data_IF_817351011505
#
_entry.id   IF_817351011505
#
_cell.length_a   1.000
_cell.length_b   1.000
_cell.length_c   1.000
_cell.angle_alpha   90.00
_cell.angle_beta   90.00
_cell.angle_gamma   90.00
#
_symmetry.space_group_name_H-M   'P 1'
#
loop_
_entity.id
_entity.type
_entity.pdbx_description
1 polymer ?
#
# COMPACT_ATOMS: atom_id res chain seq x y z
N UNK A 1 -58.13 21.73 27.21
CA UNK A 1 -58.27 20.69 28.81
C UNK A 1 -56.67 20.06 28.79
N UNK A 2 -55.34 20.15 28.47
CA UNK A 2 -54.48 19.62 28.47
C UNK A 2 -53.73 21.00 29.04
N UNK A 3 -53.60 22.02 28.48
CA UNK A 3 -52.86 23.57 29.39
C UNK A 3 -53.23 23.26 30.50
N UNK A 4 -54.96 23.42 31.08
CA UNK A 4 -55.51 23.56 31.99
C UNK A 4 -55.02 22.57 33.19
N UNK A 5 -54.11 20.82 32.93
CA UNK A 5 -53.80 20.45 33.57
C UNK A 5 -52.30 20.95 34.34
N UNK A 6 -51.65 21.33 33.79
CA UNK A 6 -50.78 22.01 33.80
C UNK A 6 -50.38 23.73 34.78
N UNK A 7 -51.15 24.17 34.55
CA UNK A 7 -51.65 25.31 34.90
C UNK A 7 -52.08 24.79 36.49
N UNK A 8 -52.89 23.92 36.85
CA UNK A 8 -53.50 23.80 38.05
C UNK A 8 -52.71 23.04 38.96
N UNK A 9 -51.51 22.66 38.21
CA UNK A 9 -50.16 22.09 39.00
C UNK A 9 -48.77 22.08 38.67
N UNK A 10 -48.30 23.64 38.78
CA UNK A 10 -47.22 24.18 38.76
C UNK A 10 -45.83 23.61 38.76
N UNK A 11 -45.42 22.69 39.68
CA UNK A 11 -44.72 22.02 40.30
C UNK A 11 -44.69 20.96 39.35
N UNK A 12 -45.85 20.31 38.94
CA UNK A 12 -45.49 19.30 37.92
C UNK A 12 -44.92 19.16 36.63
N UNK A 13 -45.38 20.82 36.27
CA UNK A 13 -44.83 21.28 34.97
C UNK A 13 -43.20 22.27 35.10
N UNK A 14 -43.17 22.05 36.22
CA UNK A 14 -41.48 22.82 36.62
C UNK A 14 -40.92 21.56 36.47
N UNK A 15 -40.96 20.10 37.40
CA UNK A 15 -40.36 19.05 37.15
C UNK A 15 -40.19 18.40 35.56
N UNK A 16 -40.79 18.56 34.72
CA UNK A 16 -40.86 18.34 33.47
C UNK A 16 -40.24 18.82 32.65
N UNK A 17 -40.22 20.26 33.16
CA UNK A 17 -39.10 21.04 32.14
C UNK A 17 -37.50 21.21 33.02
N UNK A 18 -37.38 21.17 34.18
CA UNK A 18 -35.96 20.17 34.70
C UNK A 18 -35.99 19.40 34.20
N UNK A 19 -36.39 18.36 34.12
CA UNK A 19 -35.89 16.76 33.21
C UNK A 19 -35.58 17.05 31.90
N UNK A 20 -35.55 17.80 31.26
CA UNK A 20 -36.22 18.28 29.90
C UNK A 20 -34.76 19.13 29.77
N UNK A 21 -34.58 19.59 30.60
CA UNK A 21 -33.21 20.82 30.24
C UNK A 21 -32.23 19.86 30.41
N UNK A 22 -31.90 18.90 31.93
CA UNK A 22 -31.12 18.05 32.15
C UNK A 22 -31.21 16.90 30.90
N UNK A 23 -31.86 16.49 30.50
CA UNK A 23 -31.77 15.64 29.58
C UNK A 23 -30.89 16.20 28.18
N UNK A 24 -31.08 17.47 27.87
CA UNK A 24 -30.76 18.40 27.03
C UNK A 24 -29.37 18.77 27.27
N UNK A 25 -29.01 18.87 28.63
CA UNK A 25 -27.53 19.27 29.00
C UNK A 25 -26.72 17.78 28.79
N UNK A 26 -27.22 16.72 29.20
CA UNK A 26 -26.28 15.50 28.86
C UNK A 26 -25.96 15.07 27.61
N UNK A 27 -27.02 15.38 26.87
CA UNK A 27 -26.92 15.26 25.76
C UNK A 27 -26.03 16.29 24.60
N UNK A 28 -25.49 17.41 25.05
CA UNK A 28 -24.84 18.27 24.51
C UNK A 28 -23.52 17.80 24.79
N UNK A 29 -23.54 16.82 26.11
CA UNK A 29 -21.91 16.44 25.98
C UNK A 29 -21.78 15.02 25.15
N UNK A 30 -22.49 14.59 24.89
CA UNK A 30 -22.53 13.21 23.97
C UNK A 30 -22.48 13.62 22.73
N UNK A 31 -23.18 14.25 22.04
CA UNK A 31 -23.71 14.56 20.79
C UNK A 31 -21.75 14.96 19.96
N UNK A 32 -21.84 14.28 18.88
CA UNK A 32 -20.07 14.90 17.78
C UNK A 32 -20.95 16.09 17.78
N UNK A 33 -19.59 16.80 17.70
CA UNK A 33 -19.72 17.71 16.85
C UNK A 33 -18.66 17.51 15.24
N UNK A 34 -19.40 18.48 14.38
CA UNK A 34 -19.43 18.02 13.22
C UNK A 34 -19.39 19.46 12.41
N UNK A 35 -18.73 19.98 11.29
CA UNK A 35 -18.42 21.31 11.03
C UNK A 35 -19.39 21.16 10.09
N UNK A 36 -19.92 20.07 9.03
CA UNK A 36 -21.12 19.55 8.64
C UNK A 36 -21.41 18.15 8.26
N UNK A 37 -22.68 17.60 8.12
CA UNK A 37 -23.27 16.29 7.84
C UNK A 37 -21.96 15.99 6.69
N UNK A 38 -22.15 14.56 6.47
CA UNK A 38 -21.38 13.84 5.55
C UNK A 38 -22.24 13.87 4.38
N UNK A 39 -22.42 14.63 4.01
CA UNK A 39 -23.03 15.22 2.46
C UNK A 39 -22.42 15.11 0.95
N UNK A 40 -20.88 14.65 1.14
CA UNK A 40 -20.37 13.78 -0.12
C UNK A 40 -20.36 12.68 -0.37
N UNK A 41 -20.58 11.80 -1.45
CA UNK A 41 -20.67 10.71 -2.23
C UNK A 41 -19.20 9.98 -1.26
N UNK A 42 -19.32 8.60 -0.92
CA UNK A 42 -18.64 8.03 -0.21
C UNK A 42 -17.81 7.31 -1.68
N UNK A 43 -16.54 6.99 -1.42
CA UNK A 43 -15.83 6.94 -2.69
C UNK A 43 -14.74 5.56 -2.29
N UNK A 44 -14.86 4.74 -3.45
CA UNK A 44 -13.80 3.67 -3.31
C UNK A 44 -12.68 4.03 -4.67
N UNK A 45 -11.45 3.76 -4.21
CA UNK A 45 -10.38 3.75 -5.16
C UNK A 45 -9.88 2.27 -5.54
N UNK A 46 -9.58 2.06 -6.52
CA UNK A 46 -8.79 0.44 -6.96
C UNK A 46 -7.99 1.46 -7.55
N UNK A 47 -6.72 0.81 -7.35
CA UNK A 47 -5.30 1.22 -7.88
C UNK A 47 -4.89 0.05 -8.89
N UNK A 48 -3.91 0.06 -9.74
CA UNK A 48 -3.03 -0.52 -10.14
C UNK A 48 -2.03 -0.36 -10.79
N UNK A 49 -1.24 -1.17 -10.85
CA UNK A 49 0.37 -0.49 -12.03
C UNK A 49 0.74 -1.46 -12.84
N UNK A 50 0.99 -0.90 -14.14
CA UNK A 50 1.29 -1.68 -15.32
C UNK A 50 2.89 -1.06 -15.68
N UNK A 51 4.24 -1.41 -14.83
CA UNK A 51 5.36 -0.78 -15.28
C UNK A 51 5.58 -0.77 -16.77
N UNK A 52 6.04 0.50 -17.22
CA UNK A 52 6.43 0.12 -18.74
C UNK A 52 5.26 0.01 -19.88
N UNK A 53 3.88 0.20 -19.69
CA UNK A 53 2.81 0.30 -20.49
C UNK A 53 2.65 1.87 -20.73
N UNK A 54 2.02 2.07 -21.81
CA UNK A 54 1.36 3.54 -22.56
C UNK A 54 0.63 3.12 -21.86
N UNK A 55 -0.26 4.62 -21.34
CA UNK A 55 -1.85 5.29 -21.24
C UNK A 55 -2.89 4.54 -21.51
N UNK A 56 -2.79 4.13 -22.90
CA UNK A 56 -3.64 3.33 -23.46
C UNK A 56 -3.67 2.09 -23.95
N UNK A 57 -2.82 1.37 -23.11
CA UNK A 57 -2.69 0.02 -23.00
C UNK A 57 -2.61 -0.59 -21.44
N UNK A 58 -3.01 0.15 -20.40
CA UNK A 58 -3.48 0.47 -19.04
C UNK A 58 -4.59 0.64 -19.19
N UNK A 59 -5.48 1.53 -20.29
CA UNK A 59 -6.69 1.80 -20.37
C UNK A 59 -7.23 0.76 -21.10
N UNK A 60 -6.36 -0.49 -21.85
CA UNK A 60 -7.51 -1.40 -22.32
C UNK A 60 -6.97 -2.56 -21.87
N UNK A 61 -6.31 -2.72 -21.63
CA UNK A 61 -5.62 -4.03 -20.80
C UNK A 61 -5.95 -4.00 -19.23
N UNK A 62 -6.05 -2.94 -18.83
CA UNK A 62 -6.09 -3.38 -17.25
C UNK A 62 -7.59 -2.33 -16.40
N UNK A 63 -7.58 -1.09 -17.30
CA UNK A 63 -8.54 -0.52 -16.46
C UNK A 63 -10.00 -1.06 -16.96
N UNK A 64 -9.97 -1.33 -18.29
CA UNK A 64 -11.40 -1.75 -18.58
C UNK A 64 -12.25 -2.88 -18.47
N UNK A 65 -10.95 -4.01 -17.81
CA UNK A 65 -11.54 -5.55 -17.61
C UNK A 65 -12.08 -4.85 -16.30
N UNK A 66 -11.51 -4.25 -15.11
CA UNK A 66 -11.75 -3.97 -13.86
C UNK A 66 -12.96 -3.05 -14.18
N UNK A 67 -13.19 -2.12 -14.64
CA UNK A 67 -14.59 -1.51 -15.03
C UNK A 67 -15.82 -2.50 -15.40
N UNK A 68 -15.22 -2.94 -15.93
CA UNK A 68 -16.57 -4.02 -16.57
C UNK A 68 -17.04 -5.27 -15.60
N UNK A 69 -16.37 -5.34 -14.91
CA UNK A 69 -16.85 -6.54 -13.46
C UNK A 69 -17.12 -5.44 -12.55
N UNK A 70 -16.46 -4.22 -12.25
CA UNK A 70 -17.11 -3.24 -11.08
C UNK A 70 -18.54 -2.46 -11.59
N UNK A 71 -18.42 -2.40 -12.91
CA UNK A 71 -19.89 -1.99 -12.86
C UNK A 71 -21.07 -3.04 -12.28
N UNK A 72 -22.10 -2.07 -12.03
CA UNK A 72 -22.97 -2.94 -11.58
C UNK A 72 -22.74 -3.17 -9.92
N UNK A 73 -21.84 -2.64 -9.17
CA UNK A 73 -21.55 -3.09 -7.47
C UNK A 73 -22.81 -2.14 -6.91
N UNK A 74 -23.53 -2.41 -6.24
CA UNK A 74 -24.99 -2.13 -5.66
C UNK A 74 -24.33 -0.53 -5.00
N UNK A 75 -25.21 0.17 -5.53
CA UNK A 75 -25.60 1.79 -4.68
C UNK A 75 -24.48 2.63 -5.31
N UNK A 76 -23.32 2.02 -6.61
CA UNK A 76 -22.91 3.07 -7.64
C UNK A 76 -23.77 3.97 -7.89
N UNK A 77 -22.77 5.37 -8.10
CA UNK A 77 -23.53 6.50 -8.93
C UNK A 77 -22.86 6.64 -9.96
N UNK A 78 -21.52 5.93 -10.32
CA UNK A 78 -20.76 6.36 -11.21
C UNK A 78 -18.99 5.87 -10.96
N UNK A 79 -18.40 5.36 -11.90
CA UNK A 79 -17.23 5.66 -11.58
C UNK A 79 -16.23 6.29 -12.65
N UNK A 80 -14.78 6.78 -12.36
CA UNK A 80 -14.05 7.50 -13.09
C UNK A 80 -12.58 7.01 -13.32
N UNK A 81 -11.71 6.25 -14.41
CA UNK A 81 -10.68 5.73 -14.39
C UNK A 81 -9.63 7.13 -15.06
N UNK A 82 -8.57 6.33 -14.91
CA UNK A 82 -7.56 7.14 -14.93
C UNK A 82 -6.65 6.66 -15.33
N UNK A 83 -5.88 6.52 -16.58
CA UNK A 83 -4.79 6.19 -16.85
C UNK A 83 -3.78 6.48 -17.25
N UNK A 84 -2.34 6.13 -16.77
CA UNK A 84 -1.33 7.75 -16.94
C UNK A 84 -0.02 6.10 -17.63
N UNK A 85 0.67 7.32 -18.49
CA UNK A 85 1.91 7.17 -19.05
C UNK A 85 3.50 6.08 -18.61
N UNK A 86 3.05 6.38 -17.05
CA UNK A 86 3.92 5.90 -16.17
C UNK A 86 3.39 4.85 -15.73
N UNK A 87 2.31 3.90 -16.68
CA UNK A 87 1.79 2.31 -16.16
C UNK A 87 0.88 2.20 -15.23
N UNK A 88 0.50 3.93 -14.14
CA UNK A 88 -0.50 3.71 -13.42
C UNK A 88 -2.15 3.59 -14.21
N UNK A 89 -2.85 3.46 -13.06
CA UNK A 89 -4.33 3.00 -13.40
C UNK A 89 -4.85 3.19 -12.14
N UNK A 90 -5.88 4.43 -12.00
CA UNK A 90 -6.81 4.61 -11.27
C UNK A 90 -8.35 4.98 -11.33
N UNK A 91 -8.99 3.55 -10.63
CA UNK A 91 -10.53 4.11 -10.62
C UNK A 91 -11.00 4.63 -9.41
N UNK A 92 -12.06 5.13 -9.66
CA UNK A 92 -12.35 6.26 -7.98
C UNK A 92 -13.82 5.27 -8.71
N UNK A 93 -14.32 4.91 -7.90
CA UNK A 93 -15.99 4.44 -7.69
C UNK A 93 -16.94 5.05 -6.98
N UNK A 94 -17.96 5.58 -7.42
CA UNK A 94 -18.57 6.58 -6.27
C UNK A 94 -20.05 6.15 -5.95
N UNK A 95 -20.19 5.97 -4.80
CA UNK A 95 -21.30 5.15 -4.17
C UNK A 95 -22.51 6.63 -3.61
N UNK A 96 -23.93 6.01 -3.60
CA UNK A 96 -24.84 7.36 -2.99
C UNK A 96 -24.95 7.31 -1.79
N UNK A 97 -24.74 8.69 -1.24
CA UNK A 97 -24.77 9.32 0.25
C UNK A 97 -25.84 8.03 1.35
N UNK A 98 -25.26 7.65 2.14
CA UNK A 98 -25.48 6.60 3.27
C UNK A 98 -25.47 5.10 3.11
N UNK A 99 -24.54 5.07 1.74
CA UNK A 99 -23.92 4.17 1.51
C UNK A 99 -22.66 3.86 2.33
N UNK A 100 -22.97 2.19 3.36
CA UNK A 100 -21.88 1.84 4.21
C UNK A 100 -20.30 1.80 2.97
N UNK A 101 -19.72 2.42 3.62
CA UNK A 101 -18.59 2.29 2.49
C UNK A 101 -17.14 1.21 3.01
N UNK A 102 -17.44 0.49 4.33
CA UNK A 102 -16.45 -0.80 4.06
C UNK A 102 -17.81 -2.13 2.98
N UNK A 103 -18.81 -1.85 3.25
CA UNK A 103 -19.49 -3.02 2.35
C UNK A 103 -19.44 -2.63 1.18
N UNK A 104 -19.29 -1.38 0.86
CA UNK A 104 -19.13 -0.99 -0.38
C UNK A 104 -17.51 -1.23 -1.09
N UNK A 105 -16.63 -1.13 -0.11
CA UNK A 105 -15.42 -1.46 -0.57
C UNK A 105 -15.48 -2.91 -0.13
N UNK A 106 -15.88 -3.76 0.43
CA UNK A 106 -15.47 -5.33 0.02
C UNK A 106 -16.48 -5.78 -1.21
N UNK A 107 -17.65 -5.67 -1.61
CA UNK A 107 -18.40 -5.83 -2.98
C UNK A 107 -17.53 -5.31 -4.26
N UNK A 108 -16.52 -4.18 -3.89
CA UNK A 108 -16.07 -3.27 -5.25
C UNK A 108 -14.53 -4.25 -5.29
N UNK A 109 -13.99 -4.83 -3.77
CA UNK A 109 -12.98 -5.71 -4.02
C UNK A 109 -13.23 -7.06 -4.74
N UNK A 110 -14.56 -7.88 -4.17
CA UNK A 110 -14.81 -9.07 -4.68
C UNK A 110 -15.45 -9.02 -6.29
N UNK A 111 -15.56 -7.80 -6.62
CA UNK A 111 -15.99 -7.63 -8.25
C UNK A 111 -14.40 -7.80 -8.97
N UNK A 112 -13.57 -6.79 -8.28
CA UNK A 112 -11.99 -6.54 -8.59
C UNK A 112 -11.44 -7.91 -8.74
N UNK A 113 -11.63 -8.77 -7.99
CA UNK A 113 -10.86 -10.49 -7.62
C UNK A 113 -11.61 -11.20 -8.63
N UNK A 114 -12.66 -10.91 -9.52
CA UNK A 114 -13.03 -11.52 -10.50
C UNK A 114 -12.13 -11.37 -11.79
N UNK A 115 -12.29 -9.73 -11.99
CA UNK A 115 -11.17 -9.32 -13.24
C UNK A 115 -9.75 -9.84 -13.16
N UNK A 116 -9.31 -10.41 -11.76
CA UNK A 116 -7.79 -10.40 -12.01
C UNK A 116 -7.83 -11.70 -12.90
N UNK A 117 -8.49 -12.21 -12.84
CA UNK A 117 -8.02 -13.34 -13.81
C UNK A 117 -7.19 -13.11 -15.62
N UNK A 118 -8.00 -11.96 -15.72
CA UNK A 118 -8.39 -11.04 -17.49
C UNK A 118 -7.15 -10.34 -17.60
N UNK A 119 -5.88 -9.78 -16.12
CA UNK A 119 -5.31 -8.86 -16.31
C UNK A 119 -4.08 -9.42 -16.48
N UNK A 120 -2.81 -8.50 -17.28
CA UNK A 120 -1.75 -9.21 -17.77
C UNK A 120 -1.04 -9.89 -16.25
N UNK A 121 0.15 -10.85 -16.46
CA UNK A 121 1.21 -10.92 -15.00
C UNK A 121 1.22 -10.05 -14.12
N UNK A 122 2.16 -9.20 -14.94
CA UNK A 122 2.60 -8.27 -14.27
C UNK A 122 2.27 -7.39 -13.48
N UNK A 123 0.71 -6.89 -13.87
CA UNK A 123 -0.20 -6.48 -13.06
C UNK A 123 -0.33 -7.22 -11.72
N UNK A 124 -0.76 -8.39 -11.74
CA UNK A 124 -0.99 -9.39 -10.83
C UNK A 124 -0.05 -9.95 -9.84
N UNK A 125 1.05 -9.69 -10.43
CA UNK A 125 2.34 -9.79 -9.94
C UNK A 125 3.00 -8.27 -8.66
N UNK A 126 2.48 -7.43 -9.26
CA UNK A 126 2.07 -6.34 -8.64
C UNK A 126 1.27 -5.97 -7.60
N UNK A 127 0.48 -6.61 -7.52
CA UNK A 127 -1.58 -6.40 -6.97
C UNK A 127 -2.05 -5.51 -7.33
N UNK A 128 -3.44 -5.68 -7.05
CA UNK A 128 -4.12 -4.54 -7.00
C UNK A 128 -4.87 -4.26 -5.95
N UNK A 129 -4.67 -2.85 -5.59
CA UNK A 129 -5.56 -2.33 -4.46
C UNK A 129 -6.66 -1.81 -3.99
N UNK A 130 -7.47 -1.99 -3.41
CA UNK A 130 -8.46 -1.62 -3.84
C UNK A 130 -8.81 -0.59 -1.67
N UNK A 131 -8.89 0.45 -1.83
CA UNK A 131 -8.68 1.63 -0.55
C UNK A 131 -9.99 2.24 -0.57
N UNK A 132 -11.00 2.29 0.57
CA UNK A 132 -11.83 3.55 1.22
C UNK A 132 -10.22 4.93 0.69
N UNK A 133 -11.46 5.84 -0.05
CA UNK A 133 -10.91 6.96 -0.22
C UNK A 133 -11.43 8.28 0.59
N UNK A 134 -10.95 9.15 1.35
CA UNK A 134 -11.60 10.56 1.15
C UNK A 134 -11.06 11.53 0.16
N UNK A 135 -11.60 12.37 -0.23
CA UNK A 135 -11.10 13.63 -1.17
C UNK A 135 -10.66 14.96 -0.03
N UNK A 136 -10.57 14.74 0.69
CA UNK A 136 -10.32 15.47 2.20
C UNK A 136 -8.97 15.32 2.44
N UNK A 137 -7.84 16.54 2.97
CA UNK A 137 -6.57 16.35 3.80
C UNK A 137 -6.89 16.52 4.75
N UNK A 138 -6.78 15.76 5.41
CA UNK A 138 -7.16 16.16 7.57
C UNK A 138 -6.31 17.52 8.05
N UNK A 139 -4.60 16.60 7.61
CA UNK A 139 -3.24 17.10 8.42
C UNK A 139 -2.45 17.03 7.14
N UNK A 140 -1.47 17.70 6.83
CA UNK A 140 -0.28 17.65 6.66
C UNK A 140 0.66 17.91 7.58
N UNK A 141 1.59 16.80 7.76
CA UNK A 141 3.26 16.42 8.72
C UNK A 141 4.23 17.16 7.57
N UNK A 142 4.78 17.77 8.25
CA UNK A 142 6.25 18.00 7.32
C UNK A 142 7.64 17.79 8.15
N UNK A 143 8.23 16.85 7.85
CA UNK A 143 9.71 15.76 8.32
C UNK A 143 10.81 17.49 7.79
N UNK A 144 11.35 17.94 8.85
CA UNK A 144 12.21 18.85 8.65
C UNK A 144 13.30 18.34 9.97
N UNK A 145 15.18 18.50 9.42
CA UNK A 145 16.58 18.34 9.81
C UNK A 145 16.62 19.99 10.56
N UNK A 146 16.64 20.47 11.36
CA UNK A 146 17.12 21.83 11.41
C UNK A 146 18.46 22.16 11.31
N UNK A 147 19.20 20.89 11.65
CA UNK A 147 20.55 21.33 11.47
C UNK A 147 21.05 20.40 10.29
N UNK A 148 20.02 20.28 9.19
CA UNK A 148 20.70 20.04 7.82
C UNK A 148 21.67 18.50 8.16
N UNK A 149 21.23 17.48 9.21
CA UNK A 149 21.90 16.38 9.68
C UNK A 149 21.21 14.99 8.64
N UNK A 150 20.18 15.43 8.36
CA UNK A 150 19.24 14.47 7.54
C UNK A 150 19.45 15.08 6.15
N UNK A 151 19.86 14.21 4.86
CA UNK A 151 18.92 14.47 3.71
C UNK A 151 17.51 13.96 3.53
N UNK A 152 16.21 14.44 2.41
CA UNK A 152 15.12 14.28 1.97
C UNK A 152 15.02 12.93 2.21
N UNK A 153 16.18 12.33 1.34
CA UNK A 153 15.86 10.85 1.30
C UNK A 153 15.77 10.09 2.82
N UNK A 154 16.62 10.17 4.07
CA UNK A 154 16.55 9.38 5.13
C UNK A 154 15.43 10.04 5.90
N UNK A 155 14.94 11.10 5.73
CA UNK A 155 13.62 11.92 6.45
C UNK A 155 12.61 10.99 5.76
N UNK A 156 12.32 11.37 4.58
CA UNK A 156 11.48 10.02 3.78
C UNK A 156 11.38 8.69 4.51
N UNK A 157 12.59 7.71 4.30
CA UNK A 157 12.54 6.56 4.81
C UNK A 157 12.29 6.30 6.80
N UNK A 158 12.42 7.06 6.90
CA UNK A 158 12.55 7.66 8.36
C UNK A 158 10.96 7.64 8.44
N UNK A 159 10.43 8.64 7.87
CA UNK A 159 8.86 8.77 7.97
C UNK A 159 8.05 7.19 7.45
N UNK A 160 8.39 6.56 6.50
CA UNK A 160 7.59 5.14 5.44
C UNK A 160 7.83 4.13 6.91
N UNK A 161 9.21 4.00 7.56
CA UNK A 161 9.87 3.29 8.48
C UNK A 161 8.62 3.16 9.51
N UNK A 162 9.21 4.01 10.14
CA UNK A 162 8.41 4.28 11.73
C UNK A 162 7.25 5.21 12.19
N UNK A 163 6.88 6.33 11.32
CA UNK A 163 5.98 7.15 11.08
C UNK A 163 4.22 7.05 10.67
N UNK A 164 4.24 6.31 9.31
CA UNK A 164 3.75 5.95 8.63
C UNK A 164 2.90 4.86 9.16
N UNK A 165 3.21 3.62 9.80
CA UNK A 165 2.42 2.98 10.58
C UNK A 165 2.00 3.09 11.81
N UNK A 166 2.59 3.72 12.36
CA UNK A 166 1.73 4.59 13.54
C UNK A 166 0.99 4.85 13.72
N UNK A 167 1.18 6.05 12.37
CA UNK A 167 -0.39 6.89 12.11
C UNK A 167 -1.79 6.23 11.66
N UNK A 168 -1.23 5.34 10.50
CA UNK A 168 -1.76 4.39 9.80
C UNK A 168 -2.55 3.27 11.46
N UNK A 169 -2.65 3.30 12.19
CA UNK A 169 -2.83 2.83 13.46
C UNK A 169 -4.26 3.76 14.44
N UNK A 170 -3.76 4.71 14.27
CA UNK A 170 -4.84 5.70 14.96
C UNK A 170 -6.15 6.03 14.32
N UNK A 171 -7.18 5.31 15.33
CA UNK A 171 -8.55 5.70 14.91
C UNK A 171 -9.10 6.77 14.06
N UNK A 172 -9.94 6.96 13.22
CA UNK A 172 -10.15 7.49 12.54
C UNK A 172 -9.11 8.23 11.01
N UNK A 173 -8.22 7.36 10.94
CA UNK A 173 -7.11 7.72 10.63
C UNK A 173 -7.41 6.95 8.99
N UNK A 174 -8.17 7.17 7.65
CA UNK A 174 -8.25 6.59 6.67
C UNK A 174 -7.33 5.87 5.71
N UNK A 175 -6.53 6.98 5.35
CA UNK A 175 -5.11 6.27 4.97
C UNK A 175 -3.91 7.75 5.22
N UNK A 176 -2.77 7.51 4.98
CA UNK A 176 -1.43 8.19 5.42
C UNK A 176 -0.60 8.08 3.91
N UNK A 177 -0.74 9.04 3.21
CA UNK A 177 0.18 9.54 1.90
C UNK A 177 1.46 10.49 1.66
N UNK A 178 2.34 9.82 1.45
CA UNK A 178 3.53 10.68 1.06
C UNK A 178 3.27 11.65 -0.22
N UNK A 179 3.76 12.70 0.15
CA UNK A 179 4.32 13.96 -0.98
C UNK A 179 5.31 13.48 -1.65
N UNK A 180 5.94 13.10 -2.37
CA UNK A 180 7.13 13.14 -3.56
C UNK A 180 8.04 12.45 -2.24
N UNK A 181 7.66 10.82 -1.92
CA UNK A 181 8.00 10.33 -1.31
C UNK A 181 9.49 9.62 -2.14
N UNK A 182 10.59 9.36 -1.32
CA UNK A 182 11.83 8.30 -1.76
C UNK A 182 11.57 7.54 -1.07
N UNK A 183 11.77 5.97 -1.54
CA UNK A 183 11.58 4.75 -0.57
C UNK A 183 13.30 4.98 -1.08
N UNK A 184 14.11 4.16 0.04
CA UNK A 184 14.84 2.91 0.21
C UNK A 184 15.33 1.91 -1.08
N UNK A 185 15.84 1.94 -2.20
CA UNK A 185 15.77 0.85 -3.46
C UNK A 185 17.29 0.44 -3.40
N UNK A 186 17.35 -0.42 -3.85
CA UNK A 186 18.93 -1.15 -3.93
C UNK A 186 18.85 -1.00 -5.69
N UNK A 187 19.27 0.07 -6.24
CA UNK A 187 19.68 0.71 -7.30
C UNK A 187 20.90 0.13 -8.23
N UNK A 188 20.57 -0.93 -8.97
CA UNK A 188 21.92 -1.38 -10.28
C UNK A 188 21.29 -0.68 -11.24
N UNK A 189 22.64 -0.43 -11.79
CA UNK A 189 22.40 1.04 -12.94
C UNK A 189 23.46 0.24 -13.80
N UNK A 190 23.38 -0.64 -14.99
CA UNK A 190 24.12 -1.60 -15.76
C UNK A 190 24.51 -0.32 -16.84
N UNK A 191 26.23 -0.89 -17.29
CA UNK A 191 26.98 -0.11 -18.12
C UNK A 191 26.54 -1.45 -19.24
N UNK A 192 26.11 -0.40 -20.12
CA UNK A 192 25.93 -1.15 -21.64
C UNK A 192 27.06 -1.60 -22.64
N UNK A 193 27.74 -0.83 -22.50
CA UNK A 193 29.24 -0.64 -23.21
C UNK A 193 29.94 -2.25 -22.33
N UNK A 194 29.82 -2.24 -21.23
CA UNK A 194 30.82 -3.42 -20.34
C UNK A 194 30.09 -4.69 -20.30
N UNK A 195 28.75 -4.70 -20.28
CA UNK A 195 27.71 -5.73 -20.41
C UNK A 195 28.48 -6.14 -22.14
N UNK A 196 28.32 -5.39 -23.05
CA UNK A 196 28.46 -5.87 -24.97
C UNK A 196 29.97 -6.51 -24.82
N UNK A 197 30.90 -5.73 -24.24
CA UNK A 197 32.08 -6.01 -24.40
C UNK A 197 32.41 -7.85 -23.88
N UNK A 198 31.61 -7.75 -22.98
CA UNK A 198 31.62 -9.53 -22.55
C UNK A 198 30.60 -10.40 -23.14
N UNK A 199 30.02 -9.72 -24.03
CA UNK A 199 28.53 -10.82 -24.89
C UNK A 199 27.55 -10.70 -23.64
N UNK A 200 26.94 -10.43 -22.40
CA UNK A 200 26.47 -10.22 -22.17
C UNK A 200 25.20 -9.14 -22.14
N UNK A 201 23.75 -9.48 -21.70
CA UNK A 201 22.64 -9.34 -21.55
C UNK A 201 22.28 -8.15 -20.09
N UNK A 202 21.39 -7.41 -20.09
CA UNK A 202 20.43 -7.18 -19.21
C UNK A 202 19.84 -8.54 -18.46
N UNK A 203 19.51 -9.10 -19.11
CA UNK A 203 18.21 -9.85 -18.69
C UNK A 203 19.39 -11.31 -18.21
N UNK A 204 20.63 -11.73 -18.39
CA UNK A 204 22.02 -12.14 -17.70
C UNK A 204 21.70 -11.92 -16.26
N UNK A 205 21.92 -10.60 -15.92
CA UNK A 205 21.91 -9.84 -15.09
C UNK A 205 20.56 -9.67 -13.80
N UNK A 206 19.56 -9.82 -14.61
CA UNK A 206 18.15 -9.90 -14.28
C UNK A 206 18.64 -11.94 -13.51
N UNK A 207 18.51 -12.25 -14.15
CA UNK A 207 18.67 -14.36 -13.95
C UNK A 207 19.25 -14.46 -12.93
N UNK A 208 20.54 -13.68 -12.46
CA UNK A 208 21.64 -13.56 -11.53
C UNK A 208 20.85 -12.96 -10.54
N UNK A 209 20.81 -12.05 -10.51
CA UNK A 209 19.89 -11.13 -9.42
C UNK A 209 18.73 -12.48 -8.75
N UNK A 210 18.18 -13.22 -9.51
CA UNK A 210 16.75 -14.14 -8.81
C UNK A 210 17.39 -14.67 -8.25
N UNK A 211 18.56 -15.71 -8.65
CA UNK A 211 19.24 -16.94 -8.73
C UNK A 211 19.86 -16.75 -6.93
N UNK A 212 20.89 -15.46 -6.95
CA UNK A 212 21.37 -15.74 -5.71
C UNK A 212 20.85 -14.70 -5.06
N UNK A 213 19.87 -13.65 -4.94
CA UNK A 213 19.24 -12.77 -3.72
C UNK A 213 18.11 -13.85 -3.18
N UNK A 214 18.12 -14.84 -3.11
CA UNK A 214 17.00 -15.53 -2.60
C UNK A 214 16.56 -15.93 -1.33
N UNK A 215 16.01 -16.30 -0.66
CA UNK A 215 15.77 -16.55 0.75
C UNK A 215 15.72 -17.85 0.76
N UNK A 216 16.33 -19.15 1.02
CA UNK A 216 16.37 -20.52 0.88
C UNK A 216 16.27 -20.86 1.99
N UNK A 217 15.20 -22.24 2.45
CA UNK A 217 14.93 -22.56 3.39
C UNK A 217 15.89 -24.11 3.08
N UNK A 218 17.20 -23.71 4.42
CA UNK A 218 18.09 -24.63 4.63
C UNK A 218 17.89 -25.46 5.44
N UNK A 219 17.00 -25.36 6.20
CA UNK A 219 16.10 -27.02 6.36
C UNK A 219 17.01 -26.89 7.99
N UNK A 220 17.18 -28.63 8.66
CA UNK A 220 17.38 -28.16 10.03
C UNK A 220 18.22 -29.31 10.06
N UNK A 221 19.65 -29.34 11.38
CA UNK A 221 20.27 -31.00 11.01
C UNK A 221 19.88 -31.48 12.50
N UNK A 222 19.68 -32.35 12.21
CA UNK A 222 19.33 -33.49 13.65
C UNK A 222 17.64 -33.53 14.10
N UNK A 223 17.20 -32.87 12.66
CA UNK A 223 15.64 -33.37 12.77
C UNK A 223 14.97 -34.61 12.38
N UNK A 224 14.08 -35.51 13.40
CA UNK A 224 13.48 -36.56 12.37
C UNK A 224 13.34 -36.88 11.77
N UNK A 225 13.54 -37.32 10.26
CA UNK A 225 14.05 -38.99 10.95
C UNK A 225 15.92 -38.57 10.77
N UNK A 226 16.63 -38.79 11.75
CA UNK A 226 17.72 -39.02 11.74
C UNK A 226 18.29 -40.09 12.64
N UNK A 227 19.58 -40.27 12.56
CA UNK A 227 20.17 -41.26 13.85
C UNK A 227 19.95 -41.79 14.79
N UNK A 228 19.73 -42.59 15.23
CA UNK A 228 19.98 -42.80 16.77
C UNK A 228 21.22 -42.38 17.27
N UNK A 229 20.82 -41.41 18.55
CA UNK A 229 22.17 -40.92 19.53
C UNK A 229 22.23 -39.40 18.79
N UNK A 230 21.30 -39.12 17.99
CA UNK A 230 21.98 -37.32 17.85
C UNK A 230 20.83 -36.51 18.92
N UNK A 231 21.29 -35.90 19.98
CA UNK A 231 20.11 -35.17 20.81
C UNK A 231 20.37 -33.92 20.67
N UNK A 232 20.68 -32.98 19.62
CA UNK A 232 20.73 -31.97 19.13
C UNK A 232 20.42 -31.40 17.62
N UNK A 233 19.47 -30.60 17.74
CA UNK A 233 18.61 -30.00 16.14
C UNK A 233 19.00 -28.81 16.37
N UNK A 234 19.67 -28.54 15.15
CA UNK A 234 20.01 -27.30 14.57
C UNK A 234 19.08 -26.81 13.65
N UNK A 235 18.94 -25.42 13.68
CA UNK A 235 18.66 -24.40 12.26
C UNK A 235 19.60 -24.50 11.71
N UNK A 236 19.95 -24.39 10.15
CA UNK A 236 20.64 -23.79 9.74
C UNK A 236 20.37 -22.69 8.58
N UNK A 237 20.97 -21.70 8.92
CA UNK A 237 20.59 -20.52 8.70
C UNK A 237 21.63 -20.46 7.06
N UNK A 238 21.27 -19.57 6.05
CA UNK A 238 21.80 -19.08 4.97
C UNK A 238 21.82 -17.24 4.98
N UNK A 239 22.49 -17.38 4.48
CA UNK A 239 22.79 -15.66 3.81
C UNK A 239 21.37 -15.13 3.74
N UNK A 240 20.45 -15.65 2.46
CA UNK A 240 19.48 -15.14 2.10
C UNK A 240 19.50 -14.16 1.20
N UNK A 241 18.34 -12.96 1.30
CA UNK A 241 18.89 -11.90 0.87
C UNK A 241 19.76 -11.36 1.16
N UNK A 242 20.30 -10.59 0.18
CA UNK A 242 21.57 -9.47 0.57
C UNK A 242 21.18 -8.06 1.33
N UNK A 243 21.90 -7.55 1.63
CA UNK A 243 21.57 -5.69 2.44
C UNK A 243 22.31 -5.06 1.95
N UNK A 244 23.84 -5.60 2.00
CA UNK A 244 24.68 -4.35 1.24
C UNK A 244 24.89 -4.27 0.04
N UNK A 245 25.18 -2.83 -0.39
CA UNK A 245 25.12 -2.49 -1.63
C UNK A 245 26.62 -3.70 -2.30
N UNK A 246 27.91 -3.25 -1.35
CA UNK A 246 28.74 -4.60 -1.76
C UNK A 246 29.06 -5.95 -1.77
N UNK A 247 27.28 -6.59 -1.22
CA UNK A 247 26.72 -7.92 -1.21
C UNK A 247 26.32 -7.88 -2.67
N UNK A 248 25.63 -7.11 -3.42
CA UNK A 248 25.19 -6.91 -4.73
C UNK A 248 26.00 -6.93 -5.87
N UNK A 249 27.32 -6.15 -5.62
CA UNK A 249 28.48 -5.92 -6.09
C UNK A 249 29.07 -7.18 -6.74
N UNK A 250 29.46 -7.89 -5.37
CA UNK A 250 29.70 -9.23 -5.30
C UNK A 250 28.70 -10.26 -6.58
N UNK A 251 27.87 -10.49 -6.88
CA UNK A 251 27.17 -11.15 -7.21
C UNK A 251 27.73 -11.10 -8.36
N UNK A 252 27.65 -12.58 -8.78
CA UNK A 252 28.87 -13.48 -9.87
C UNK A 252 27.42 -13.53 -11.16
N UNK A 253 27.74 -12.86 -12.14
CA UNK A 253 26.75 -12.66 -13.46
C UNK A 253 26.91 -13.99 -14.51
N UNK A 254 28.84 -14.05 -14.62
CA UNK A 254 29.02 -15.22 -15.91
C UNK A 254 30.21 -15.76 -15.46
N UNK A 255 30.49 -16.93 -15.67
CA UNK A 255 31.74 -17.53 -15.65
C UNK A 255 32.24 -17.78 -16.91
N UNK A 256 33.37 -17.16 -17.39
CA UNK A 256 33.95 -17.46 -18.44
C UNK A 256 34.85 -18.77 -18.59
N UNK A 257 35.19 -19.81 -19.61
CA UNK A 257 35.47 -20.72 -20.14
C UNK A 257 36.85 -21.34 -19.42
N UNK A 258 37.36 -20.36 -19.29
CA UNK A 258 38.78 -20.51 -18.43
C UNK A 258 39.05 -19.83 -17.13
N UNK A 259 37.64 -19.87 -16.14
CA UNK A 259 37.56 -19.46 -15.15
C UNK A 259 37.44 -17.83 -14.26
N UNK A 260 37.13 -17.44 -15.65
CA UNK A 260 37.28 -15.67 -15.53
C UNK A 260 35.75 -15.38 -14.72
N UNK A 261 35.64 -15.03 -13.44
CA UNK A 261 34.62 -14.88 -12.91
C UNK A 261 33.84 -13.23 -13.15
N UNK A 262 32.76 -12.76 -13.71
CA UNK A 262 32.15 -11.35 -13.91
C UNK A 262 31.28 -11.10 -13.02
N UNK A 263 31.62 -10.19 -11.86
CA UNK A 263 30.77 -10.05 -11.25
C UNK A 263 30.04 -8.45 -11.42
N UNK A 264 28.93 -8.40 -10.65
CA UNK A 264 28.16 -7.62 -11.28
C UNK A 264 28.75 -5.57 -11.09
N UNK A 265 29.29 -5.81 -10.10
CA UNK A 265 30.52 -4.09 -10.09
C UNK A 265 31.16 -4.23 -11.20
N UNK A 266 31.90 -5.14 -12.40
CA UNK A 266 32.62 -5.31 -13.38
C UNK A 266 31.33 -4.54 -14.74
N UNK A 267 30.21 -4.87 -14.54
CA UNK A 267 28.96 -4.41 -15.76
C UNK A 267 28.05 -3.58 -15.07
N UNK A 268 28.49 -2.98 -13.75
CA UNK A 268 27.18 -1.80 -13.38
C UNK A 268 28.03 -1.25 -12.24
N UNK A 269 27.03 0.04 -11.78
CA UNK A 269 27.51 0.24 -10.18
C UNK A 269 25.86 -0.25 -9.68
N UNK A 270 26.32 -0.19 -7.84
CA UNK A 270 25.28 -0.59 -6.90
C UNK A 270 25.23 0.70 -5.97
N UNK A 271 24.33 0.84 -5.72
CA UNK A 271 23.98 2.07 -5.26
C UNK A 271 22.94 1.80 -4.31
N UNK A 272 22.44 1.96 -2.65
CA UNK A 272 21.53 2.45 -2.08
C UNK A 272 20.57 3.68 -1.93
N UNK A 273 19.76 3.98 -2.62
CA UNK A 273 19.37 5.56 -3.42
C UNK A 273 17.97 5.52 -2.89
#
# INVERSE_FOLDING_TARGET
MFARFFVDRPVFATVLSIVIVIIGAVALQALPIAQYPEVVPPTVNVSATYPGASAKVVADTVAAPIEQEVNGVENMLYMLSKSTNDGQMNLDVTFRVGTNLDFAQVLTQNRVSIAEAKLPEEVKRQGVTVKKKSPMILLCVNLLSPDGRYDQLYLSNYATIQVKDALARLPGVGDVSFLGARDYSMRIWLDPTALASRNMTAADVLNALREQNVQVAAGRIGQPPAPAGIDFQYTVNTLGRLLDPGQFADIVVKTGEQGQITRLADVGRVELG
#
